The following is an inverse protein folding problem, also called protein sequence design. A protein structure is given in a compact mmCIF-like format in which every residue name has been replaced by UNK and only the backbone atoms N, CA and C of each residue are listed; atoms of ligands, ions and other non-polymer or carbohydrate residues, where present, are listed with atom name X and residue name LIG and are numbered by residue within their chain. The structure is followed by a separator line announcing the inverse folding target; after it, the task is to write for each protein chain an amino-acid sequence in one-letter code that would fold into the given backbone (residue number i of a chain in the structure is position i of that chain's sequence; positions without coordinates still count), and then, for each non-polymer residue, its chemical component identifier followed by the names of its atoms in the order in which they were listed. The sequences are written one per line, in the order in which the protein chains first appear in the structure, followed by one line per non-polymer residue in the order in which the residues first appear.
data_IF_005941655531
#
_entry.id   IF_005941655531
#
_cell.length_a   1.000
_cell.length_b   1.000
_cell.length_c   1.000
_cell.angle_alpha   90.00
_cell.angle_beta   90.00
_cell.angle_gamma   90.00
#
_symmetry.space_group_name_H-M   'P 1'
#
loop_
_entity.id
_entity.type
_entity.pdbx_description
1 polymer ?
#
# COMPACT_ATOMS: atom_id res chain seq x y z
N UNK A 1 10.02 7.71 -2.03
CA UNK A 1 9.34 8.81 -2.01
C UNK A 1 10.17 9.77 -1.25
N UNK A 2 10.40 10.75 -1.63
CA UNK A 2 10.93 12.20 -1.06
C UNK A 2 9.92 12.99 -0.96
N UNK A 3 10.54 14.03 0.16
CA UNK A 3 9.68 15.89 0.47
C UNK A 3 11.01 16.55 -0.22
N UNK A 4 9.94 17.31 -0.90
CA UNK A 4 10.49 18.21 -1.40
C UNK A 4 11.22 19.62 -0.70
N UNK A 5 12.46 19.72 -0.85
CA UNK A 5 12.67 21.20 0.30
C UNK A 5 11.84 22.47 -0.76
N UNK A 6 11.79 23.51 0.30
CA UNK A 6 11.09 24.40 -0.02
C UNK A 6 9.51 24.44 -0.16
N UNK A 7 8.83 22.96 -0.84
CA UNK A 7 7.40 23.17 -0.82
C UNK A 7 6.93 22.36 0.21
N UNK A 8 7.81 21.45 1.03
CA UNK A 8 7.13 20.35 2.09
C UNK A 8 6.42 19.83 1.43
N UNK A 9 6.41 19.37 0.25
CA UNK A 9 5.24 18.28 -0.65
C UNK A 9 6.03 16.79 -0.69
N UNK A 10 5.11 16.15 -1.03
CA UNK A 10 5.34 14.66 -0.67
C UNK A 10 5.61 14.32 -2.05
N UNK A 11 6.50 13.67 -2.63
CA UNK A 11 7.10 13.31 -3.72
C UNK A 11 7.00 11.77 -4.46
N UNK A 12 6.10 11.29 -4.99
CA UNK A 12 6.61 9.95 -5.61
C UNK A 12 7.46 9.67 -6.48
N UNK A 13 8.31 8.68 -6.49
CA UNK A 13 10.10 8.55 -7.13
C UNK A 13 9.83 6.88 -7.44
N UNK A 14 10.78 6.82 -8.49
CA UNK A 14 11.15 5.10 -8.76
C UNK A 14 10.08 4.61 -9.15
N UNK A 15 9.87 4.77 -10.73
CA UNK A 15 8.81 4.47 -11.35
C UNK A 15 8.96 3.46 -12.67
N UNK A 16 10.54 2.72 -12.22
CA UNK A 16 10.96 2.09 -13.18
C UNK A 16 10.03 0.53 -13.59
N UNK A 17 9.33 0.13 -12.12
CA UNK A 17 8.68 -1.07 -12.59
C UNK A 17 6.88 -0.82 -12.47
N UNK A 18 6.83 0.73 -12.72
CA UNK A 18 5.52 1.46 -12.90
C UNK A 18 4.90 0.87 -13.94
N UNK A 19 3.48 0.57 -13.25
CA UNK A 19 2.77 0.46 -15.52
C UNK A 19 1.64 1.29 -14.87
N UNK A 20 0.32 1.63 -15.49
CA UNK A 20 -0.97 1.47 -15.97
C UNK A 20 -1.62 0.75 -15.57
N UNK A 21 -2.94 0.80 -14.44
CA UNK A 21 -3.42 -0.39 -14.26
C UNK A 21 -4.70 -0.15 -13.30
N UNK A 22 -5.92 -0.83 -14.19
CA UNK A 22 -7.28 -0.72 -13.56
C UNK A 22 -7.24 -1.66 -12.78
N UNK A 23 -6.65 -3.07 -12.85
CA UNK A 23 -7.02 -4.27 -11.43
C UNK A 23 -7.13 -3.74 -10.66
N UNK A 24 -7.79 -3.73 -9.48
CA UNK A 24 -7.93 -3.86 -8.27
C UNK A 24 -6.53 -4.31 -7.30
N UNK A 25 -6.10 -5.57 -7.90
CA UNK A 25 -5.01 -6.76 -7.40
C UNK A 25 -4.11 -5.81 -7.39
N UNK A 26 -3.74 -5.38 -8.93
CA UNK A 26 -2.13 -4.75 -8.84
C UNK A 26 -2.13 -3.28 -7.69
N UNK A 27 -3.46 -2.67 -7.43
CA UNK A 27 -3.62 -1.41 -6.89
C UNK A 27 -3.35 -2.45 -5.28
N UNK A 28 -4.20 -3.51 -4.82
CA UNK A 28 -3.69 -4.02 -3.65
C UNK A 28 -2.13 -4.73 -3.41
N UNK A 29 -1.75 -4.83 -4.50
CA UNK A 29 -0.41 -5.02 -4.41
C UNK A 29 0.56 -4.23 -3.51
N UNK A 30 0.47 -3.03 -4.82
CA UNK A 30 1.34 -1.81 -4.01
C UNK A 30 0.65 -1.46 -2.82
N UNK A 31 -0.20 -1.41 -2.40
CA UNK A 31 -0.37 -0.88 -1.11
C UNK A 31 -0.14 -1.98 0.08
N UNK A 32 0.37 -2.85 -0.16
CA UNK A 32 0.66 -4.40 0.58
C UNK A 32 2.30 -4.02 0.50
N UNK A 33 2.35 -3.39 -0.50
CA UNK A 33 4.11 -3.43 -0.12
C UNK A 33 4.55 -1.87 0.62
N UNK A 34 3.60 -0.99 0.44
CA UNK A 34 3.77 0.06 1.02
C UNK A 34 3.80 -0.70 2.45
N UNK A 35 2.53 -1.36 2.82
CA UNK A 35 2.27 -1.32 4.46
C UNK A 35 3.61 -2.06 5.27
N UNK A 36 4.00 -3.26 4.19
CA UNK A 36 5.35 -4.14 4.40
C UNK A 36 6.25 -3.36 4.41
N UNK A 37 6.69 -2.21 4.11
CA UNK A 37 7.78 -1.07 4.19
C UNK A 37 7.38 0.02 5.78
N UNK A 38 6.51 0.23 5.62
CA UNK A 38 6.14 0.84 6.99
C UNK A 38 6.19 -0.34 8.34
N UNK A 39 5.88 -1.41 7.95
CA UNK A 39 6.26 -1.93 9.26
C UNK A 39 7.28 -2.38 9.29
N UNK A 40 8.83 -2.49 8.60
CA UNK A 40 9.70 -2.99 8.92
C UNK A 40 10.36 -1.32 9.25
N UNK A 41 9.94 -0.54 9.76
CA UNK A 41 10.04 0.80 9.71
C UNK A 41 10.65 0.80 11.74
N UNK A 42 9.76 -0.42 12.47
CA UNK A 42 9.94 -0.36 13.66
C UNK A 42 9.27 0.26 14.40
N UNK A 43 8.19 0.31 14.96
CA UNK A 43 7.53 0.82 16.31
C UNK A 43 7.11 2.09 16.11
N UNK A 44 7.89 2.86 15.00
CA UNK A 44 7.77 5.10 15.25
C UNK A 44 6.82 4.92 14.64
N UNK A 45 5.96 4.05 13.53
CA UNK A 45 5.52 4.65 12.84
C UNK A 45 4.12 3.96 13.17
N UNK A 46 3.43 4.75 14.04
CA UNK A 46 2.18 4.51 14.44
C UNK A 46 1.22 3.87 13.46
N UNK A 47 -0.29 4.87 13.97
CA UNK A 47 -1.17 4.34 12.66
C UNK A 47 -1.14 4.72 11.60
N UNK A 48 -0.19 4.87 10.74
CA UNK A 48 -0.13 5.26 9.28
C UNK A 48 -0.76 4.98 8.28
N UNK A 49 -0.86 3.63 8.44
CA UNK A 49 -1.58 2.19 7.13
C UNK A 49 -3.07 2.66 7.49
N UNK A 50 -3.30 3.08 8.51
CA UNK A 50 -5.31 3.38 8.68
C UNK A 50 -5.32 4.58 8.02
N UNK A 51 -4.34 5.64 8.03
CA UNK A 51 -4.50 7.27 7.68
C UNK A 51 -4.21 6.71 5.95
N UNK A 52 -3.87 6.28 5.73
CA UNK A 52 -3.34 6.10 4.01
C UNK A 52 -4.68 5.39 3.52
N UNK A 53 -4.99 4.21 4.28
CA UNK A 53 -6.41 3.65 3.77
C UNK A 53 -7.52 4.27 3.65
N UNK A 54 -7.62 5.10 5.02
CA UNK A 54 -8.74 6.06 5.05
C UNK A 54 -9.02 7.21 3.53
N UNK A 55 -7.54 7.79 3.62
CA UNK A 55 -7.10 8.48 2.56
C UNK A 55 -7.80 8.20 1.30
N UNK A 56 -7.15 6.45 1.02
CA UNK A 56 -7.41 6.09 -0.25
C UNK A 56 -9.10 5.73 -0.63
N UNK A 57 -9.66 5.48 0.65
CA UNK A 57 -10.93 5.55 -0.27
C UNK A 57 -11.99 6.65 -0.23
N UNK A 58 -11.21 7.70 -0.29
CA UNK A 58 -11.68 8.78 -0.08
C UNK A 58 -11.43 9.43 -1.98
N UNK A 59 -10.30 8.92 -1.89
CA UNK A 59 -9.73 9.44 -3.30
C UNK A 59 -10.18 8.09 -4.31
N UNK A 60 -10.50 7.33 -4.31
CA UNK A 60 -10.21 6.04 -5.28
C UNK A 60 -12.15 5.79 -5.52
N UNK A 61 -12.76 5.91 -6.94
CA UNK A 61 -13.82 5.23 -6.78
C UNK A 61 -13.88 3.51 -7.01
N UNK A 62 -12.69 2.78 -7.03
CA UNK A 62 -12.53 1.52 -6.86
C UNK A 62 -11.78 0.89 -5.48
N UNK A 63 -12.22 1.92 -4.47
CA UNK A 63 -11.72 1.37 -3.09
C UNK A 63 -11.95 0.31 -2.58
N UNK A 64 -13.42 0.13 -2.66
CA UNK A 64 -14.15 -1.34 -2.04
C UNK A 64 -13.31 -2.38 -2.42
N UNK A 65 -13.33 -2.49 -4.07
CA UNK A 65 -12.64 -3.35 -4.52
C UNK A 65 -11.40 -3.90 -4.08
N UNK A 66 -10.36 -2.76 -4.44
CA UNK A 66 -9.13 -2.63 -4.07
C UNK A 66 -8.64 -3.31 -2.85
N UNK A 67 -9.77 -2.83 -1.47
CA UNK A 67 -9.51 -3.40 -0.19
C UNK A 67 -9.95 -4.62 0.00
N UNK A 68 -10.46 -5.47 -0.63
CA UNK A 68 -11.15 -6.54 -0.92
C UNK A 68 -9.94 -7.37 -1.32
N UNK A 69 -9.52 -6.67 -2.10
CA UNK A 69 -8.19 -7.89 -2.48
C UNK A 69 -6.70 -7.58 -1.87
N UNK A 70 -7.04 -7.07 -0.90
CA UNK A 70 -5.42 -6.28 -0.11
C UNK A 70 -5.88 -6.96 0.89
N UNK A 71 -7.09 -7.46 1.47
CA UNK A 71 -7.50 -8.85 2.30
C UNK A 71 -7.02 -9.80 1.49
N UNK A 72 -7.03 -10.15 0.92
CA UNK A 72 -6.71 -11.48 0.13
C UNK A 72 -5.01 -11.64 0.34
N UNK A 73 -4.46 -10.40 -0.21
CA UNK A 73 -2.93 -10.64 -0.96
C UNK A 73 -2.33 -10.51 0.56
N UNK A 74 -2.50 -10.11 1.66
CA UNK A 74 -2.57 -10.25 2.91
C UNK A 74 -2.34 -11.37 3.53
N UNK A 75 -3.20 -12.33 3.41
CA UNK A 75 -3.58 -14.14 3.46
C UNK A 75 -2.46 -14.35 2.45
N UNK A 76 -2.14 -14.26 1.62
CA UNK A 76 -1.22 -14.80 0.76
C UNK A 76 0.19 -14.48 1.12
N UNK A 77 0.73 -13.13 1.22
CA UNK A 77 1.85 -12.86 1.78
C UNK A 77 2.51 -13.23 3.27
N UNK A 78 1.75 -13.60 4.00
CA UNK A 78 1.81 -14.62 5.17
C UNK A 78 2.68 -15.54 4.80
N UNK A 79 3.73 -16.41 5.37
CA UNK A 79 4.00 -17.50 4.99
C UNK A 79 2.91 -18.74 5.87
N UNK A 80 1.97 -19.41 4.62
CA UNK A 80 1.26 -20.61 5.05
C UNK A 80 2.24 -21.67 5.71
N UNK A 81 2.53 -22.15 6.60
CA UNK A 81 2.60 -23.28 7.11
C UNK A 81 1.88 -24.33 6.30
N UNK A 82 2.45 -25.18 5.36
CA UNK A 82 2.23 -25.89 3.98
C UNK A 82 1.73 -27.03 5.33
N UNK A 83 0.60 -27.54 6.38
CA UNK A 83 0.01 -28.54 7.22
C UNK A 83 -1.09 -29.12 5.84
N UNK A 84 -0.20 -30.30 5.41
CA UNK A 84 -1.25 -31.51 4.62
C UNK A 84 -0.11 -33.27 5.02
#
# INVERSE_FOLDING_TARGET
MLIQSGTNRLVLIDFGLSFTSTIPEDKAVDLYVLERALLSMHSSCGNVMDRILTAYRRSSKQWSATLNKLAQVRQRGRKRTMIG
#
